data_IF_665211205484
#
_entry.id   IF_665211205484
#
_cell.length_a   1.000
_cell.length_b   1.000
_cell.length_c   1.000
_cell.angle_alpha   90.00
_cell.angle_beta   90.00
_cell.angle_gamma   90.00
#
_symmetry.space_group_name_H-M   'P 1'
#
loop_
_entity.id
_entity.type
_entity.pdbx_description
1 polymer ?
#
# COMPACT_ATOMS: atom_id res chain seq x y z
N UNK A 1 9.41 -24.72 10.83
CA UNK A 1 9.48 -23.42 10.18
C UNK A 1 8.71 -22.37 10.30
N UNK A 2 8.20 -21.38 10.71
CA UNK A 2 7.29 -20.77 10.28
C UNK A 2 7.60 -19.26 9.27
N UNK A 3 6.93 -19.30 7.98
CA UNK A 3 7.27 -18.59 7.07
C UNK A 3 6.24 -18.02 6.23
N UNK A 4 6.63 -16.60 5.95
CA UNK A 4 5.60 -15.97 5.21
C UNK A 4 5.35 -16.57 3.57
N UNK A 5 4.51 -16.86 2.79
CA UNK A 5 3.85 -16.56 1.35
C UNK A 5 3.43 -15.82 1.01
N UNK A 6 3.98 -15.23 0.19
CA UNK A 6 3.50 -14.31 -1.23
C UNK A 6 2.81 -14.65 -2.28
N UNK A 7 1.22 -14.36 -2.31
CA UNK A 7 0.61 -14.91 -3.08
C UNK A 7 0.94 -14.10 -4.74
N UNK A 8 0.37 -12.49 -4.63
CA UNK A 8 -0.35 -11.84 -5.16
C UNK A 8 0.96 -10.18 -5.30
N UNK A 9 0.71 -9.59 -6.04
CA UNK A 9 1.58 -8.49 -6.04
C UNK A 9 0.94 -7.70 -6.97
N UNK A 10 0.68 -5.99 -6.56
CA UNK A 10 0.17 -5.18 -7.28
C UNK A 10 0.74 -4.02 -7.27
N UNK A 11 0.57 -3.05 -7.98
CA UNK A 11 1.54 -1.56 -7.83
C UNK A 11 0.33 -0.35 -8.67
N UNK A 12 0.14 0.95 -7.74
CA UNK A 12 -0.19 1.91 -8.27
C UNK A 12 0.77 2.85 -9.09
N UNK A 13 0.62 3.99 -9.73
CA UNK A 13 1.23 4.88 -9.76
C UNK A 13 0.15 6.11 -9.92
N UNK A 14 1.19 7.32 -9.01
CA UNK A 14 0.35 8.63 -9.43
C UNK A 14 1.26 9.45 -9.95
N UNK A 15 1.02 10.22 -11.01
CA UNK A 15 1.78 11.01 -11.66
C UNK A 15 2.32 12.37 -11.54
N UNK A 16 3.09 12.91 -11.00
CA UNK A 16 3.58 14.00 -10.38
C UNK A 16 2.97 15.26 -11.38
N UNK A 17 2.08 15.66 -11.69
CA UNK A 17 1.31 16.43 -12.62
C UNK A 17 -0.30 16.31 -12.08
N UNK A 18 -0.68 14.89 -12.00
CA UNK A 18 -1.71 15.09 -11.25
C UNK A 18 -1.76 15.38 -9.70
N UNK A 19 -0.62 15.08 -9.07
CA UNK A 19 -0.67 15.48 -7.49
C UNK A 19 0.12 16.70 -7.21
N UNK A 20 0.73 17.56 -7.96
CA UNK A 20 0.91 18.61 -8.43
C UNK A 20 -0.10 19.70 -8.53
N UNK A 21 -0.97 19.14 -9.19
CA UNK A 21 -2.33 19.95 -9.77
C UNK A 21 -3.10 20.04 -8.31
N UNK A 22 -3.16 19.28 -7.60
CA UNK A 22 -3.93 19.25 -6.30
C UNK A 22 -3.48 19.76 -4.69
N UNK A 23 -1.80 19.61 -5.27
CA UNK A 23 -1.05 20.23 -4.50
C UNK A 23 0.16 20.73 -4.44
N UNK A 24 0.08 21.76 -4.87
CA UNK A 24 1.35 22.53 -5.82
C UNK A 24 2.11 22.86 -4.75
N UNK A 25 1.85 23.55 -3.52
CA UNK A 25 2.78 23.94 -2.31
C UNK A 25 3.88 22.90 -1.80
N UNK A 26 4.34 21.54 -2.24
CA UNK A 26 4.75 20.70 -1.65
C UNK A 26 5.57 20.48 -2.51
N UNK A 27 5.49 20.51 -4.06
CA UNK A 27 6.48 20.16 -5.33
C UNK A 27 6.65 19.01 -5.53
N UNK A 28 6.48 17.96 -5.77
CA UNK A 28 6.60 16.58 -5.97
C UNK A 28 7.35 16.53 -7.20
N UNK A 29 8.78 16.02 -6.74
CA UNK A 29 9.46 16.11 -8.30
C UNK A 29 9.48 14.77 -9.28
N UNK A 30 8.68 13.88 -8.69
CA UNK A 30 8.65 12.62 -8.93
C UNK A 30 7.24 11.59 -8.75
N UNK A 31 7.01 10.63 -10.01
CA UNK A 31 6.25 10.02 -9.48
C UNK A 31 6.02 9.04 -8.52
N UNK A 32 4.47 9.06 -7.60
CA UNK A 32 4.68 8.36 -6.34
C UNK A 32 4.24 7.00 -7.03
N UNK A 33 4.07 6.05 -6.01
CA UNK A 33 4.13 4.49 -5.76
C UNK A 33 3.23 4.11 -4.51
N UNK A 34 2.06 3.25 -4.40
CA UNK A 34 1.44 2.65 -4.04
C UNK A 34 1.88 0.90 -4.18
N UNK A 35 2.86 0.29 -3.54
CA UNK A 35 3.10 -1.28 -3.33
C UNK A 35 2.00 -2.25 -2.31
N UNK A 36 1.43 -2.89 -3.20
CA UNK A 36 0.98 -4.09 -2.45
C UNK A 36 0.99 -5.51 -2.55
N UNK A 37 0.86 -6.29 -1.44
CA UNK A 37 0.95 -8.08 -1.24
C UNK A 37 -0.12 -8.09 -0.68
N UNK A 38 -0.41 -9.63 -1.45
CA UNK A 38 -1.25 -10.26 -0.80
C UNK A 38 -0.16 -11.84 -0.13
N UNK A 39 -0.39 -11.39 1.33
CA UNK A 39 0.84 -12.42 2.10
C UNK A 39 -0.26 -13.20 2.68
N UNK A 40 0.45 -14.26 3.19
CA UNK A 40 0.02 -15.00 4.13
C UNK A 40 0.74 -15.85 5.02
N UNK A 41 0.90 -16.15 6.41
CA UNK A 41 1.39 -17.29 7.31
C UNK A 41 1.48 -18.79 6.99
N UNK A 42 2.49 -19.54 6.49
CA UNK A 42 2.43 -21.13 6.47
C UNK A 42 1.83 -21.64 7.34
N UNK A 43 1.62 -20.79 8.56
CA UNK A 43 1.04 -21.79 9.79
C UNK A 43 -0.09 -21.21 10.26
N UNK A 44 -0.72 -19.96 9.81
CA UNK A 44 -2.12 -19.50 9.51
C UNK A 44 -3.23 -19.65 9.54
N UNK A 45 -4.68 -20.58 9.80
CA UNK A 45 -5.45 -20.89 9.16
C UNK A 45 -6.57 -20.24 9.69
N UNK A 46 -8.08 -20.15 9.11
CA UNK A 46 -8.95 -20.10 9.40
C UNK A 46 -10.60 -20.95 9.35
N UNK A 47 -10.68 -21.64 9.86
CA UNK A 47 -12.20 -22.32 9.78
C UNK A 47 -13.51 -22.05 9.68
N UNK A 48 -13.73 -22.96 8.03
CA UNK A 48 -15.17 -21.86 7.44
C UNK A 48 -16.04 -23.39 7.45
N UNK A 49 -17.41 -22.97 7.66
CA UNK A 49 -18.58 -24.28 7.16
C UNK A 49 -18.72 -24.29 5.80
N UNK A 50 -18.90 -25.14 5.55
CA UNK A 50 -19.04 -25.39 4.00
C UNK A 50 -19.95 -26.59 4.06
N UNK A 51 -21.17 -26.88 3.65
CA UNK A 51 -22.08 -27.87 3.22
C UNK A 51 -21.84 -28.81 4.42
N UNK A 52 -21.98 -28.41 5.56
CA UNK A 52 -22.08 -29.28 7.16
C UNK A 52 -20.46 -30.09 7.49
N UNK A 53 -19.69 -29.47 6.74
CA UNK A 53 -18.40 -29.98 7.09
C UNK A 53 -17.51 -28.42 7.10
N UNK A 54 -16.31 -28.68 8.52
CA UNK A 54 -15.61 -27.75 8.56
C UNK A 54 -14.34 -27.82 7.67
N UNK A 55 -14.41 -26.71 6.73
CA UNK A 55 -12.61 -26.70 5.91
C UNK A 55 -11.97 -25.61 7.02
N UNK A 56 -10.71 -25.80 6.31
CA UNK A 56 -9.28 -24.83 6.96
C UNK A 56 -9.32 -24.34 5.71
N UNK A 57 -8.77 -22.79 5.36
CA UNK A 57 -8.07 -22.80 4.61
C UNK A 57 -7.10 -21.87 5.28
N UNK A 58 -6.43 -21.23 4.59
CA UNK A 58 -4.88 -20.04 4.84
C UNK A 58 -5.08 -18.79 4.82
N UNK A 59 -5.01 -18.42 5.86
CA UNK A 59 -5.44 -16.82 6.42
C UNK A 59 -4.54 -16.01 4.99
N UNK A 60 -5.48 -15.12 4.28
CA UNK A 60 -4.14 -14.38 3.88
C UNK A 60 -4.90 -13.16 3.34
N UNK A 61 -3.72 -12.38 3.64
CA UNK A 61 -4.62 -10.72 3.27
C UNK A 61 -3.81 -9.42 2.21
N UNK A 62 -4.95 -8.58 1.60
CA UNK A 62 -4.09 -7.77 1.17
C UNK A 62 -3.43 -6.67 2.12
N UNK A 63 -1.92 -6.11 1.56
CA UNK A 63 -1.44 -5.18 2.84
C UNK A 63 -0.92 -4.37 1.76
N UNK A 64 -0.92 -2.98 1.71
CA UNK A 64 -0.04 -1.72 1.47
C UNK A 64 1.39 -2.20 2.26
N UNK A 65 2.23 -2.19 1.69
CA UNK A 65 3.66 -2.75 2.12
C UNK A 65 4.84 -1.78 1.98
N UNK A 66 4.78 -0.99 0.74
CA UNK A 66 5.27 0.36 0.62
C UNK A 66 5.15 1.36 0.04
N UNK A 67 5.58 2.50 0.14
CA UNK A 67 5.01 3.79 -0.58
C UNK A 67 5.74 5.36 -0.63
N UNK A 68 5.65 5.52 -1.86
CA UNK A 68 6.64 7.21 -1.94
C UNK A 68 7.44 6.96 -3.49
N UNK A 69 8.09 7.48 -3.99
CA UNK A 69 9.10 7.53 -5.36
C UNK A 69 9.71 5.81 -5.30
N UNK A 70 9.78 5.63 -6.54
CA UNK A 70 10.10 4.43 -6.67
C UNK A 70 11.79 3.82 -6.13
N UNK A 71 12.19 4.74 -6.10
CA UNK A 71 13.92 4.32 -4.89
C UNK A 71 13.13 3.98 -3.44
N UNK A 72 12.17 4.76 -3.52
CA UNK A 72 11.51 4.72 -2.09
C UNK A 72 10.86 3.23 -1.69
N UNK A 73 10.23 3.39 -2.48
CA UNK A 73 9.64 2.06 -2.75
C UNK A 73 10.17 0.75 -3.14
N UNK A 74 11.29 0.86 -3.61
CA UNK A 74 12.17 0.00 -3.97
C UNK A 74 13.19 -0.15 -2.79
N UNK A 75 13.60 1.05 -2.03
CA UNK A 75 14.29 0.35 -0.72
C UNK A 75 13.64 0.28 0.06
N UNK A 76 12.31 -0.28 0.32
CA UNK A 76 11.44 -0.84 1.36
C UNK A 76 11.09 -2.81 1.07
N UNK A 77 11.33 -2.69 -0.24
CA UNK A 77 11.16 -3.98 -0.90
C UNK A 77 12.45 -4.57 -0.85
N UNK A 78 13.60 -4.19 -1.21
CA UNK A 78 14.78 -4.63 -0.55
C UNK A 78 15.05 -4.72 0.21
N UNK A 79 14.61 -4.18 1.91
CA UNK A 79 14.85 -4.81 3.30
C UNK A 79 14.10 -5.98 3.28
N UNK A 80 12.77 -5.94 2.80
CA UNK A 80 11.66 -7.43 2.76
C UNK A 80 12.68 -8.43 2.22
N UNK A 81 13.37 -7.86 1.16
CA UNK A 81 13.85 -9.47 0.35
C UNK A 81 14.67 -10.45 1.51
N UNK A 82 15.07 -9.52 2.27
CA UNK A 82 16.25 -9.98 3.02
C UNK A 82 15.70 -11.33 4.22
N UNK A 83 13.97 -11.58 4.20
CA UNK A 83 13.39 -12.50 4.64
C UNK A 83 13.44 -13.77 3.61
N UNK A 84 14.05 -13.49 2.62
CA UNK A 84 14.55 -14.48 1.34
C UNK A 84 15.51 -15.55 2.28
N UNK A 85 16.63 -15.17 1.79
CA UNK A 85 17.65 -15.85 2.35
C UNK A 85 17.55 -16.62 3.94
N UNK A 86 16.85 -15.91 4.84
CA UNK A 86 16.25 -17.21 5.66
C UNK A 86 15.44 -18.32 5.69
N UNK A 87 14.74 -18.05 4.45
CA UNK A 87 13.49 -19.23 4.25
C UNK A 87 12.15 -18.59 5.10
N UNK A 88 12.47 -17.29 5.51
CA UNK A 88 11.30 -16.47 6.35
C UNK A 88 10.32 -16.15 4.52
N UNK A 89 10.42 -15.74 4.08
CA UNK A 89 9.52 -15.79 2.96
C UNK A 89 9.80 -16.71 1.99
N UNK A 90 8.63 -16.78 0.77
CA UNK A 90 8.72 -17.23 -0.52
C UNK A 90 7.34 -17.00 -1.25
N UNK A 91 7.54 -16.70 -2.54
CA UNK A 91 6.51 -17.45 -3.53
C UNK A 91 5.32 -18.64 -3.32
N UNK A 92 4.17 -17.86 -3.57
CA UNK A 92 3.29 -18.78 -3.23
C UNK A 92 3.54 -20.19 -4.60
N UNK A 93 3.56 -21.50 -4.91
CA UNK A 93 4.20 -22.40 -5.82
C UNK A 93 5.47 -22.58 -5.47
N UNK A 94 7.07 -22.02 -5.05
CA UNK A 94 8.05 -21.76 -4.89
C UNK A 94 8.24 -22.80 -3.89
N UNK A 95 9.41 -23.72 -4.08
CA UNK A 95 10.28 -24.29 -2.73
C UNK A 95 10.69 -23.48 -1.91
N UNK A 96 11.46 -22.46 -2.59
CA UNK A 96 12.40 -21.00 -2.00
C UNK A 96 12.69 -20.26 -2.66
N UNK A 97 12.96 -18.79 -2.51
CA UNK A 97 13.16 -17.82 -3.15
C UNK A 97 14.57 -17.30 -2.67
N UNK A 98 15.53 -16.88 -3.90
CA UNK A 98 16.98 -16.11 -3.39
C UNK A 98 15.77 -14.22 -3.50
N UNK A 99 16.27 -13.62 -2.44
CA UNK A 99 16.70 -12.42 -2.49
C UNK A 99 16.69 -11.59 -3.56
N UNK A 100 17.57 -11.45 -4.88
CA UNK A 100 17.46 -11.37 -6.01
C UNK A 100 16.17 -11.37 -6.78
N UNK A 101 15.51 -12.63 -7.15
CA UNK A 101 14.54 -12.76 -7.53
C UNK A 101 12.90 -12.06 -7.20
N UNK A 102 13.00 -11.90 -5.33
CA UNK A 102 12.31 -11.83 -4.96
C UNK A 102 12.09 -10.03 -5.27
N UNK A 103 13.43 -8.91 -5.45
CA UNK A 103 13.34 -7.91 -5.63
C UNK A 103 12.91 -7.98 -7.85
N UNK A 104 13.81 -8.36 -8.63
CA UNK A 104 13.43 -8.32 -9.48
C UNK A 104 12.03 -8.52 -9.87
N UNK A 105 10.80 -9.25 -9.08
CA UNK A 105 9.58 -9.67 -9.48
C UNK A 105 8.97 -8.14 -9.23
N UNK A 106 9.29 -7.75 -8.20
CA UNK A 106 8.88 -6.43 -7.38
C UNK A 106 9.03 -5.12 -8.49
N UNK A 107 10.48 -5.12 -8.72
CA UNK A 107 10.48 -4.09 -9.75
C UNK A 107 9.76 -4.28 -11.25
N UNK A 108 9.75 -4.88 -11.97
CA UNK A 108 8.62 -5.37 -12.52
C UNK A 108 7.54 -5.05 -12.61
N UNK A 109 6.69 -5.87 -11.49
CA UNK A 109 5.42 -4.57 -10.43
C UNK A 109 5.29 -3.44 -10.80
N UNK A 110 6.22 -2.89 -10.00
CA UNK A 110 6.80 -1.38 -10.56
C UNK A 110 6.59 -0.27 -10.72
N UNK A 111 7.52 -1.05 -12.66
CA UNK A 111 7.78 -1.08 -13.89
C UNK A 111 5.87 -1.31 -14.62
N UNK A 112 5.18 -2.06 -14.22
CA UNK A 112 3.91 -1.93 -14.38
C UNK A 112 2.68 -1.65 -13.94
N UNK A 113 2.55 -0.73 -13.27
CA UNK A 113 2.18 -0.03 -11.93
C UNK A 113 1.04 0.63 -12.62
N UNK A 114 -0.30 0.78 -12.54
CA UNK A 114 -1.47 0.71 -13.27
C UNK A 114 -1.40 2.21 -12.70
N UNK A 115 -3.15 2.79 -13.35
CA UNK A 115 -3.26 4.12 -12.84
C UNK A 115 -4.01 4.04 -11.50
N UNK A 116 -4.24 4.80 -10.73
CA UNK A 116 -5.36 4.72 -9.29
C UNK A 116 -6.58 4.19 -9.51
N UNK A 117 -7.46 4.73 -10.59
CA UNK A 117 -8.49 4.45 -11.25
C UNK A 117 -8.78 2.87 -11.70
N UNK A 118 -7.50 2.56 -12.78
CA UNK A 118 -7.40 1.13 -13.00
C UNK A 118 -7.44 0.06 -11.90
N UNK A 119 -6.90 0.80 -10.59
CA UNK A 119 -6.84 -0.02 -9.93
C UNK A 119 -8.04 -0.05 -8.74
N UNK A 120 -8.62 0.70 -8.70
CA UNK A 120 -9.75 1.23 -7.51
C UNK A 120 -10.85 0.04 -8.13
N UNK A 121 -10.79 0.04 -9.76
CA UNK A 121 -11.77 -1.41 -10.03
C UNK A 121 -11.92 -2.62 -9.17
N UNK A 122 -10.83 -2.92 -8.23
CA UNK A 122 -10.72 -4.32 -8.34
C UNK A 122 -10.18 -4.41 -6.63
N UNK A 123 -9.81 -2.97 -6.38
CA UNK A 123 -8.94 -2.78 -4.56
C UNK A 123 -9.23 -1.67 -4.39
N UNK A 124 -10.12 -1.39 -3.26
CA UNK A 124 -9.89 -0.62 -2.31
C UNK A 124 -8.76 -0.29 -1.47
N UNK A 125 -8.32 1.07 -0.85
CA UNK A 125 -7.22 1.30 0.26
C UNK A 125 -7.94 2.33 0.73
N UNK A 126 -7.94 1.85 2.16
CA UNK A 126 -7.99 3.36 3.03
C UNK A 126 -7.22 3.32 3.91
N UNK A 127 -6.57 4.41 4.63
CA UNK A 127 -5.75 4.91 5.35
C UNK A 127 -5.68 5.68 6.64
N UNK A 128 -5.36 5.62 7.66
CA UNK A 128 -6.07 6.01 9.21
C UNK A 128 -4.57 7.15 9.44
N UNK A 129 -4.77 8.10 8.81
CA UNK A 129 -3.49 9.05 9.01
C UNK A 129 -3.24 9.57 10.56
N UNK A 130 -2.28 9.01 11.26
CA UNK A 130 -2.25 9.58 12.99
C UNK A 130 -1.06 10.48 13.30
N UNK A 131 -1.32 11.70 13.52
CA UNK A 131 0.19 12.49 13.82
C UNK A 131 -0.66 12.83 15.42
N UNK A 132 0.77 12.92 16.04
CA UNK A 132 0.23 13.02 17.86
C UNK A 132 0.68 14.27 18.17
N UNK A 133 -0.04 15.08 18.75
CA UNK A 133 -0.89 16.25 18.94
C UNK A 133 0.64 16.34 20.12
N UNK A 134 1.40 17.56 19.39
CA UNK A 134 2.38 17.96 20.80
C UNK A 134 2.10 18.82 21.49
N UNK A 135 2.22 19.39 22.85
CA UNK A 135 1.72 20.13 23.90
C UNK A 135 2.16 21.06 23.05
N UNK A 136 2.38 22.72 24.32
CA UNK A 136 2.86 23.46 24.04
C UNK A 136 4.24 23.91 23.26
N UNK A 137 5.77 22.70 23.48
CA UNK A 137 6.48 22.83 22.73
C UNK A 137 6.34 21.99 20.71
N UNK A 138 5.60 22.04 20.42
CA UNK A 138 5.48 22.07 19.26
C UNK A 138 6.31 22.80 18.36
N UNK A 139 7.34 22.36 17.33
CA UNK A 139 7.67 22.94 16.22
C UNK A 139 7.12 23.92 15.61
N UNK A 140 7.59 25.21 15.04
CA UNK A 140 6.59 25.73 14.59
C UNK A 140 6.06 25.40 12.84
N UNK A 141 7.75 24.60 12.43
CA UNK A 141 7.49 23.67 11.30
C UNK A 141 6.57 22.77 11.29
N UNK A 142 6.11 22.06 12.26
CA UNK A 142 4.94 21.01 12.61
C UNK A 142 3.81 21.66 12.61
N UNK A 143 3.34 22.49 13.33
CA UNK A 143 2.42 23.48 13.16
C UNK A 143 1.82 23.93 11.89
N UNK A 144 2.53 24.19 11.01
CA UNK A 144 2.37 24.44 10.07
C UNK A 144 2.40 23.61 8.53
N UNK A 145 3.07 22.11 9.24
CA UNK A 145 2.26 21.06 8.72
C UNK A 145 1.12 20.33 8.51
N UNK A 146 0.65 20.70 9.93
CA UNK A 146 -0.72 20.52 10.47
C UNK A 146 -1.68 21.07 9.76
N UNK A 147 -1.04 22.53 9.92
CA UNK A 147 -2.07 23.37 9.52
C UNK A 147 -2.40 23.17 7.85
N UNK A 148 -1.44 22.90 7.07
CA UNK A 148 -2.06 22.62 5.92
C UNK A 148 -2.07 21.00 5.47
N UNK A 149 -2.32 20.23 6.26
CA UNK A 149 -3.01 18.60 5.99
C UNK A 149 -4.50 19.02 6.59
N UNK A 150 -4.30 20.15 7.55
CA UNK A 150 -6.02 20.66 7.77
C UNK A 150 -6.98 21.28 6.78
N UNK A 151 -5.85 22.32 6.40
CA UNK A 151 -6.96 23.26 5.13
C UNK A 151 -6.70 21.86 3.99
N UNK A 152 -6.33 20.57 3.77
CA UNK A 152 -6.19 19.85 2.31
C UNK A 152 -7.72 18.90 2.88
N UNK A 153 -7.02 18.11 4.10
CA UNK A 153 -8.35 16.82 4.59
C UNK A 153 -9.53 17.40 5.53
N UNK A 154 -10.01 18.85 5.75
CA UNK A 154 -10.28 18.96 7.09
C UNK A 154 -9.85 18.72 8.25
N UNK A 155 -10.85 19.10 9.39
CA UNK A 155 -10.63 19.02 10.63
C UNK A 155 -10.19 17.95 11.13
N UNK A 156 -9.46 17.67 12.09
CA UNK A 156 -9.20 16.29 12.39
C UNK A 156 -9.70 15.62 13.57
N UNK A 157 -9.83 14.52 13.65
CA UNK A 157 -10.80 13.85 14.61
C UNK A 157 -9.68 13.82 15.68
N UNK A 158 -10.13 13.35 16.87
CA UNK A 158 -8.73 12.67 18.26
C UNK A 158 -8.63 14.19 19.17
N UNK A 159 -8.43 13.25 20.15
CA UNK A 159 -7.71 14.55 21.20
C UNK A 159 -6.78 14.16 21.45
N UNK A 160 -5.87 13.02 21.85
CA UNK A 160 -4.15 12.52 22.15
C UNK A 160 -3.65 12.91 20.63
N UNK A 161 -4.37 12.33 19.39
CA UNK A 161 -3.69 12.64 18.21
C UNK A 161 -4.96 13.27 17.42
N UNK A 162 -3.88 14.06 15.76
CA UNK A 162 -4.65 14.53 14.54
C UNK A 162 -5.36 12.83 13.88
N UNK A 163 -6.62 12.73 13.99
CA UNK A 163 -6.81 11.76 13.05
C UNK A 163 -7.29 11.87 11.64
N UNK A 164 -6.88 11.05 10.50
CA UNK A 164 -7.51 11.87 9.29
C UNK A 164 -7.57 10.18 8.50
N UNK A 165 -8.81 9.91 7.96
CA UNK A 165 -9.21 8.71 7.41
C UNK A 165 -9.11 9.36 5.95
N UNK A 166 -7.74 8.87 5.26
CA UNK A 166 -7.68 9.48 3.88
C UNK A 166 -7.78 7.40 2.61
N UNK A 167 -8.33 8.49 1.51
CA UNK A 167 -8.40 6.87 0.77
C UNK A 167 -7.66 7.52 -0.84
N UNK A 168 -6.62 7.05 -0.64
CA UNK A 168 -5.55 7.38 -1.88
C UNK A 168 -5.86 6.50 -3.24
N UNK A 169 -6.65 5.45 -3.28
CA UNK A 169 -7.24 5.44 -4.48
C UNK A 169 -8.41 5.66 -5.20
N UNK A 170 -9.12 6.50 -4.28
CA UNK A 170 -10.31 7.51 -4.45
C UNK A 170 -10.36 8.85 -5.28
N UNK A 171 -9.56 9.44 -4.19
CA UNK A 171 -9.33 10.74 -4.09
C UNK A 171 -7.60 11.10 -4.28
N UNK A 172 -7.65 12.29 -5.20
CA UNK A 172 -5.80 12.36 -5.93
C UNK A 172 -5.64 13.44 -4.76
N UNK A 173 -5.72 14.70 -3.86
CA UNK A 173 -5.51 14.75 -2.60
C UNK A 173 -4.92 14.41 -1.81
N UNK A 174 -6.24 12.76 -1.13
CA UNK A 174 -6.07 11.86 0.30
C UNK A 174 -4.74 11.25 -0.32
N UNK A 175 -4.09 11.01 -1.79
CA UNK A 175 -2.64 10.31 -1.90
C UNK A 175 -1.98 11.33 -1.87
N UNK A 176 -1.99 12.46 -2.12
CA UNK A 176 -0.89 13.77 -2.03
C UNK A 176 -1.13 14.26 -0.75
N UNK A 177 -2.03 14.00 -0.13
CA UNK A 177 -1.96 14.48 1.41
C UNK A 177 -0.81 13.12 2.21
N UNK A 178 -1.10 11.72 1.94
CA UNK A 178 -0.85 10.56 2.02
C UNK A 178 1.02 10.96 2.03
N UNK A 179 1.18 11.07 0.84
CA UNK A 179 2.68 11.14 0.39
C UNK A 179 3.71 12.32 1.12
N UNK A 180 3.14 13.41 0.98
CA UNK A 180 3.58 14.70 1.80
C UNK A 180 3.71 14.55 3.46
N UNK A 181 2.93 14.09 3.78
CA UNK A 181 2.78 14.17 5.40
C UNK A 181 2.70 12.49 6.16
N UNK A 182 3.00 11.63 5.29
CA UNK A 182 2.52 10.00 5.80
C UNK A 182 4.04 9.74 6.67
N UNK A 183 4.77 10.65 6.61
CA UNK A 183 6.49 10.17 7.42
C UNK A 183 5.82 10.41 8.55
N UNK A 184 4.79 11.52 9.09
CA UNK A 184 4.53 12.26 10.35
C UNK A 184 3.93 11.27 11.15
N UNK A 185 3.75 10.24 10.83
CA UNK A 185 2.21 8.71 11.75
C UNK A 185 3.73 8.24 12.54
N UNK A 186 4.50 7.49 11.66
CA UNK A 186 5.86 6.94 12.05
C UNK A 186 5.78 5.16 12.09
N UNK A 187 4.23 5.22 12.37
CA UNK A 187 3.94 3.65 12.19
C UNK A 187 4.43 3.16 10.77
N UNK A 188 4.84 1.83 10.26
CA UNK A 188 4.96 1.68 9.14
C UNK A 188 3.67 1.56 8.19
N UNK A 189 3.62 1.38 7.23
CA UNK A 189 2.75 1.64 6.34
C UNK A 189 1.30 0.72 6.23
N UNK A 190 2.13 -0.77 6.60
CA UNK A 190 1.35 -1.88 6.50
C UNK A 190 0.27 -1.78 7.91
N UNK A 191 0.53 -1.07 9.01
CA UNK A 191 -0.24 -0.86 10.00
C UNK A 191 -1.39 0.11 9.87
N UNK A 192 -0.90 1.34 9.07
CA UNK A 192 -1.30 2.43 8.42
C UNK A 192 -3.30 1.92 7.79
N UNK A 193 -3.03 0.89 7.32
CA UNK A 193 -3.82 0.83 5.48
C UNK A 193 -4.26 -0.02 5.78
N UNK A 194 -6.03 -0.13 5.51
CA UNK A 194 -6.68 -1.45 5.24
C UNK A 194 -6.62 -1.39 3.67
N UNK A 195 -6.76 -2.74 3.31
CA UNK A 195 -6.73 -2.99 1.92
C UNK A 195 -7.79 -4.23 1.92
N UNK A 196 -8.80 -3.64 0.86
CA UNK A 196 -10.11 -4.63 0.48
C UNK A 196 -10.04 -4.98 -0.84
N UNK A 197 -10.27 -6.06 -1.58
CA UNK A 197 -10.34 -6.26 -2.50
C UNK A 197 -11.74 -7.58 -3.05
N UNK A 198 -12.19 -6.78 -4.37
CA UNK A 198 -13.40 -7.88 -4.94
C UNK A 198 -13.03 -8.28 -6.22
N UNK A 199 -12.01 -8.46 -6.06
CA UNK A 199 -11.06 -9.66 -7.22
C UNK A 199 -11.75 -11.09 -7.23
N UNK A 200 -12.68 -11.19 -8.63
CA UNK A 200 -12.91 -12.97 -8.73
C UNK A 200 -11.79 -13.74 -9.44
N UNK A 201 -11.28 -13.31 -9.78
CA UNK A 201 -10.28 -14.31 -11.09
C UNK A 201 -9.42 -15.00 -10.41
N UNK A 202 -8.81 -15.57 -11.51
CA UNK A 202 -8.05 -17.00 -10.65
C UNK A 202 -6.83 -16.52 -10.98
N UNK A 203 -6.42 -15.37 -11.93
CA UNK A 203 -5.23 -14.59 -12.44
C UNK A 203 -4.97 -13.77 -11.14
N UNK A 204 -3.65 -13.45 -11.23
CA UNK A 204 -2.67 -12.69 -10.63
C UNK A 204 -3.58 -11.23 -10.82
N UNK A 205 -3.50 -10.08 -10.00
CA UNK A 205 -4.28 -9.10 -10.05
C UNK A 205 -3.56 -7.82 -11.16
N UNK A 206 -2.15 -7.80 -11.38
CA UNK A 206 -1.94 -7.00 -12.58
C UNK A 206 -1.69 -7.72 -14.14
N UNK A 207 -1.73 -8.83 -13.92
CA UNK A 207 -2.42 -9.68 -15.60
C UNK A 207 -3.75 -9.20 -15.89
N UNK A 208 -5.07 -9.61 -14.45
CA UNK A 208 -6.13 -9.43 -14.80
C UNK A 208 -6.22 -7.59 -15.40
N UNK A 209 -5.92 -7.25 -14.95
CA UNK A 209 -5.84 -5.63 -15.30
C UNK A 209 -5.57 -5.08 -16.40
N UNK A 210 -4.13 -5.91 -17.03
CA UNK A 210 -3.44 -5.81 -18.24
C UNK A 210 -4.06 -6.10 -19.59
N UNK A 211 -5.17 -7.10 -19.25
CA UNK A 211 -5.89 -7.77 -20.48
C UNK A 211 -7.00 -7.10 -20.57
N UNK A 212 -7.54 -6.23 -19.52
CA UNK A 212 -8.17 -5.26 -19.59
C UNK A 212 -8.07 -3.90 -20.03
N UNK A 213 -7.40 -3.52 -20.86
CA UNK A 213 -7.29 -2.19 -22.34
C UNK A 213 -8.23 -2.15 -22.85
N UNK A 214 -9.43 -1.11 -22.75
CA UNK A 214 -10.69 -0.90 -23.52
C UNK A 214 -9.88 -0.75 -24.81
N UNK A 215 -10.09 -1.27 -25.83
CA UNK A 215 -10.16 -1.26 -27.47
C UNK A 215 -10.63 0.47 -27.36
N UNK A 216 -9.71 1.29 -27.23
CA UNK A 216 -10.17 2.63 -28.04
C UNK A 216 -10.87 2.36 -29.03
N UNK A 217 -12.06 2.98 -29.45
CA UNK A 217 -12.95 3.09 -30.60
C UNK A 217 -13.08 5.16 -30.63
#
# INVERSE_FOLDING_TARGET
MSYRIVYDLAATRFSTDTLNAVFPDHGFSSDQYLFFELGGDNNLYESYASRQRILQRRVRNWSLIAMGAEWEVMRQLVTFSASCEGGGMRFSGASDIAAETYIRKCRAIVSEAVTPDTLLQKMGCGVSLQIATLGDECPEWRKRKIETLTALLGQPKGTDTHQWFVRPLHEVKDAAALFAFGYMDGRPIYNMASVSVIHQSKLPLMKDLAMRKPFAF
#
